data_IF_332852381388
#
_entry.id   IF_332852381388
#
_cell.length_a   1.000
_cell.length_b   1.000
_cell.length_c   1.000
_cell.angle_alpha   90.00
_cell.angle_beta   90.00
_cell.angle_gamma   90.00
#
_symmetry.space_group_name_H-M   'P 1'
#
loop_
_entity.id
_entity.type
_entity.pdbx_description
1 polymer ?
#
# COMPACT_ATOMS: atom_id res chain seq x y z
N UNK A 1 -13.10 5.05 -19.24
CA UNK A 1 -11.91 4.07 -19.24
C UNK A 1 -12.27 2.62 -18.95
N UNK A 2 -12.33 2.04 -20.02
CA UNK A 2 -12.83 0.05 -19.64
C UNK A 2 -11.53 -0.57 -18.98
N UNK A 3 -11.44 -0.90 -18.14
CA UNK A 3 -9.65 -1.25 -17.88
C UNK A 3 -10.61 -2.67 -17.87
N UNK A 4 -9.53 -3.05 -19.16
CA UNK A 4 -9.63 -4.70 -19.40
C UNK A 4 -8.61 -5.42 -18.68
N UNK A 5 -8.84 -5.94 -17.78
CA UNK A 5 -8.38 -6.88 -16.51
C UNK A 5 -7.56 -8.37 -17.60
N UNK A 6 -6.81 -8.25 -17.30
CA UNK A 6 -5.49 -9.31 -18.29
C UNK A 6 -5.96 -10.28 -17.55
N UNK A 7 -6.53 -11.06 -17.80
CA UNK A 7 -6.52 -12.42 -16.61
C UNK A 7 -5.04 -13.24 -16.08
N UNK A 8 -4.03 -13.08 -17.13
CA UNK A 8 -3.23 -13.79 -16.17
C UNK A 8 -2.06 -13.21 -15.35
N UNK A 9 -2.59 -11.74 -15.33
CA UNK A 9 -2.42 -10.31 -13.97
C UNK A 9 -2.78 -10.71 -12.59
N UNK A 10 -4.07 -11.67 -12.34
CA UNK A 10 -4.97 -11.90 -11.85
C UNK A 10 -4.62 -12.80 -10.79
N UNK A 11 -4.04 -11.94 -9.29
CA UNK A 11 -3.45 -12.96 -8.35
C UNK A 11 -4.68 -13.99 -7.61
N UNK A 12 -4.75 -14.62 -8.08
CA UNK A 12 -6.06 -15.46 -6.84
C UNK A 12 -5.67 -15.60 -5.72
N UNK A 13 -6.56 -15.68 -5.20
CA UNK A 13 -6.83 -16.02 -3.21
C UNK A 13 -7.22 -17.32 -2.97
N UNK A 14 -5.86 -17.90 -2.44
CA UNK A 14 -6.29 -18.65 -1.85
C UNK A 14 -8.04 -19.53 -1.02
N UNK A 15 -8.55 -19.82 -1.45
CA UNK A 15 -10.41 -20.37 -1.32
C UNK A 15 -10.05 -20.81 0.43
N UNK A 16 -9.26 -20.60 0.87
CA UNK A 16 -9.40 -20.71 2.63
C UNK A 16 -9.02 -19.66 2.96
N UNK A 17 -8.25 -18.36 2.48
CA UNK A 17 -8.08 -17.12 2.66
C UNK A 17 -8.89 -16.24 2.77
N UNK A 18 -9.82 -16.90 1.64
CA UNK A 18 -11.53 -15.74 1.14
C UNK A 18 -12.11 -16.23 1.96
N UNK A 19 -12.35 -17.32 3.05
CA UNK A 19 -13.38 -17.73 4.15
C UNK A 19 -12.56 -17.22 4.78
N UNK A 20 -11.92 -16.85 5.72
CA UNK A 20 -10.95 -16.26 6.61
C UNK A 20 -11.37 -14.64 6.37
N UNK A 21 -10.91 -13.95 5.02
CA UNK A 21 -11.16 -12.59 4.99
C UNK A 21 -13.01 -12.58 4.87
N UNK A 22 -13.58 -13.23 4.86
CA UNK A 22 -15.37 -13.01 5.25
C UNK A 22 -15.64 -12.83 6.34
N UNK A 23 -14.57 -13.69 7.50
CA UNK A 23 -15.43 -13.58 8.76
C UNK A 23 -14.55 -12.31 9.60
N UNK A 24 -14.18 -11.77 8.94
CA UNK A 24 -13.58 -9.81 9.26
C UNK A 24 -14.88 -8.58 9.57
N UNK A 25 -15.07 -8.04 10.82
CA UNK A 25 -15.90 -7.30 11.07
C UNK A 25 -15.34 -6.16 9.72
N UNK A 26 -16.19 -5.16 9.94
CA UNK A 26 -15.62 -4.02 8.95
C UNK A 26 -14.89 -3.36 9.70
N UNK A 27 -14.93 -3.06 11.61
CA UNK A 27 -13.19 -2.49 12.29
C UNK A 27 -11.91 -2.95 11.83
N UNK A 28 -12.11 -4.36 12.06
CA UNK A 28 -10.96 -5.78 11.53
C UNK A 28 -10.25 -4.83 10.47
N UNK A 29 -11.53 -4.97 8.96
CA UNK A 29 -11.15 -4.69 7.64
C UNK A 29 -9.97 -3.37 7.65
N UNK A 30 -10.95 -2.73 8.25
CA UNK A 30 -10.53 -1.48 8.48
C UNK A 30 -8.86 -1.01 8.96
N UNK A 31 -8.84 -1.68 10.22
CA UNK A 31 -7.74 -2.28 10.84
C UNK A 31 -7.02 -2.55 10.32
N UNK A 32 -6.59 -3.66 9.33
CA UNK A 32 -5.86 -4.18 8.53
C UNK A 32 -5.54 -2.81 7.75
N UNK A 33 -6.43 -2.56 6.79
CA UNK A 33 -6.02 -1.47 5.54
C UNK A 33 -5.32 -0.46 5.98
N UNK A 34 -5.41 0.27 7.19
CA UNK A 34 -4.42 1.16 7.83
C UNK A 34 -2.96 0.86 8.16
N UNK A 35 -3.36 -0.49 8.71
CA UNK A 35 -1.99 -1.17 8.93
C UNK A 35 -1.40 -0.93 7.92
N UNK A 36 -1.59 -2.03 6.98
CA UNK A 36 -1.25 -1.93 5.84
C UNK A 36 -0.95 -0.71 4.84
N UNK A 37 -1.54 0.14 4.70
CA UNK A 37 -0.67 1.65 4.59
C UNK A 37 0.33 2.15 5.06
N UNK A 38 0.24 2.49 6.92
CA UNK A 38 1.24 2.89 7.31
C UNK A 38 2.74 1.63 7.05
N UNK A 39 2.55 0.71 7.46
CA UNK A 39 3.80 -0.76 6.51
C UNK A 39 4.29 -0.24 5.46
N UNK A 40 3.31 0.16 4.30
CA UNK A 40 3.81 0.52 2.79
C UNK A 40 4.43 1.92 3.19
N UNK A 41 4.05 2.71 3.43
CA UNK A 41 4.31 4.22 3.65
C UNK A 41 6.12 4.51 4.33
N UNK A 42 6.15 3.53 5.57
CA UNK A 42 7.44 3.14 6.42
C UNK A 42 8.94 2.71 5.64
N UNK A 43 7.81 1.66 5.12
CA UNK A 43 8.78 0.86 3.99
C UNK A 43 9.46 1.59 2.90
N UNK A 44 8.79 2.34 2.30
CA UNK A 44 9.08 3.68 1.32
C UNK A 44 10.23 4.86 1.67
N UNK A 45 9.64 5.48 3.08
CA UNK A 45 10.63 6.20 3.59
C UNK A 45 12.20 5.88 3.38
N UNK A 46 11.96 4.22 4.45
CA UNK A 46 13.13 3.48 4.52
C UNK A 46 14.21 3.64 3.33
N UNK A 47 13.27 3.13 2.06
CA UNK A 47 13.74 2.98 1.34
C UNK A 47 14.68 4.25 0.35
N UNK A 48 13.91 5.44 0.70
CA UNK A 48 14.08 6.78 -0.32
C UNK A 48 15.12 6.90 0.44
N UNK A 49 15.08 7.12 1.79
CA UNK A 49 16.22 7.51 2.90
C UNK A 49 17.30 6.73 2.76
N UNK A 50 17.65 5.40 2.61
CA UNK A 50 18.71 4.44 1.85
C UNK A 50 19.52 5.22 0.94
N UNK A 51 18.14 5.43 -0.20
CA UNK A 51 18.74 5.87 -1.82
C UNK A 51 19.31 7.26 -1.67
N UNK A 52 18.75 8.35 -0.68
CA UNK A 52 19.47 9.86 -0.07
C UNK A 52 19.68 9.84 1.04
N UNK A 53 20.58 9.44 1.45
CA UNK A 53 20.94 9.48 2.95
C UNK A 53 21.25 11.15 3.32
N UNK A 54 21.60 12.45 2.33
CA UNK A 54 21.95 13.74 2.54
C UNK A 54 20.32 14.37 2.87
N UNK A 55 19.35 13.82 2.37
CA UNK A 55 17.89 14.44 2.32
C UNK A 55 17.28 14.25 3.81
N UNK A 56 16.75 15.57 3.95
CA UNK A 56 16.14 15.99 5.25
C UNK A 56 14.93 14.50 5.43
N UNK A 57 14.63 14.11 6.63
CA UNK A 57 13.15 13.47 7.14
C UNK A 57 12.36 14.16 5.94
N UNK A 58 12.01 15.36 5.86
CA UNK A 58 10.82 16.27 5.71
C UNK A 58 10.44 15.60 3.53
N UNK A 59 11.62 15.82 3.66
CA UNK A 59 11.95 15.44 1.75
C UNK A 59 11.93 14.28 1.93
N UNK A 60 12.18 13.06 2.01
CA UNK A 60 11.85 11.75 2.06
C UNK A 60 10.02 11.24 2.27
N UNK A 61 9.67 12.25 3.34
CA UNK A 61 8.38 12.05 3.25
C UNK A 61 7.51 13.21 2.68
N UNK A 62 7.22 13.39 1.81
CA UNK A 62 7.23 14.18 0.80
C UNK A 62 7.33 13.62 -0.30
N UNK A 63 8.62 13.05 -0.61
CA UNK A 63 8.77 12.02 -1.68
C UNK A 63 8.02 10.71 -1.64
N UNK A 64 7.53 10.40 -0.74
CA UNK A 64 6.48 9.44 -0.24
C UNK A 64 5.22 9.66 -0.36
N UNK A 65 4.94 10.72 0.01
CA UNK A 65 3.24 10.95 0.02
C UNK A 65 3.25 11.28 -1.80
N UNK A 66 4.17 12.09 -2.42
CA UNK A 66 3.80 12.27 -3.92
C UNK A 66 3.93 11.08 -4.64
N UNK A 67 4.61 9.79 -4.19
CA UNK A 67 4.53 8.23 -4.61
C UNK A 67 2.87 7.49 -4.33
N UNK A 68 2.69 7.67 -3.47
CA UNK A 68 1.64 6.61 -2.71
C UNK A 68 0.34 7.48 -3.46
N UNK A 69 0.38 8.97 -3.45
CA UNK A 69 -1.26 9.92 -3.86
C UNK A 69 -1.11 9.45 -5.28
N UNK A 70 0.01 8.84 -6.12
CA UNK A 70 -0.51 9.48 -7.13
C UNK A 70 -0.78 10.23 -8.48
N UNK A 71 -0.70 11.72 -7.54
CA UNK A 71 -1.16 12.94 -7.93
C UNK A 71 -2.55 13.03 -7.49
N UNK A 72 -3.37 12.15 -6.67
CA UNK A 72 -4.49 13.13 -5.87
C UNK A 72 -4.35 14.35 -5.14
N UNK A 73 -4.53 15.46 -6.01
CA UNK A 73 -4.97 16.82 -5.61
C UNK A 73 -5.88 16.83 -4.63
#
# INVERSE_FOLDING_TARGET
>A
MTTKLDPRRIELLDPEMVAILKTKSPAEKLAMAFESHQFAFDVQCCQIQAAHPEWSISDVQAAVVRRFSRGSR
#
